data_IF_102082781586
#
_entry.id   IF_102082781586
#
_cell.length_a   1.000
_cell.length_b   1.000
_cell.length_c   1.000
_cell.angle_alpha   90.00
_cell.angle_beta   90.00
_cell.angle_gamma   90.00
#
_symmetry.space_group_name_H-M   'P 1'
#
loop_
_entity.id
_entity.type
_entity.pdbx_description
1 polymer ?
#
# COMPACT_ATOMS: atom_id res chain seq x y z
N UNK A 1 -21.32 21.64 -26.60
CA UNK A 1 -20.78 21.27 -28.12
C UNK A 1 -19.73 19.68 -27.47
N UNK A 2 -21.21 18.43 -27.91
CA UNK A 2 -20.26 17.44 -27.50
C UNK A 2 -18.22 17.19 -27.84
N UNK A 3 -17.95 17.10 -26.93
CA UNK A 3 -16.28 16.12 -27.07
C UNK A 3 -15.99 14.89 -27.29
N UNK A 4 -15.93 14.76 -28.67
CA UNK A 4 -15.49 13.79 -29.75
C UNK A 4 -15.14 12.71 -28.99
N UNK A 5 -15.53 11.82 -28.80
CA UNK A 5 -14.51 10.56 -28.43
C UNK A 5 -13.60 10.29 -29.00
N UNK A 6 -12.03 10.80 -28.49
CA UNK A 6 -11.01 10.18 -29.02
C UNK A 6 -10.77 8.72 -29.16
N UNK A 7 -10.54 8.50 -30.72
CA UNK A 7 -10.51 7.26 -30.82
C UNK A 7 -9.50 6.62 -29.90
N UNK A 8 -9.42 5.49 -29.11
CA UNK A 8 -9.38 4.73 -27.98
C UNK A 8 -7.92 4.03 -29.46
N UNK A 9 -6.77 4.28 -29.44
CA UNK A 9 -5.75 3.80 -30.46
C UNK A 9 -5.87 2.12 -30.20
N UNK A 10 -5.87 1.30 -30.99
CA UNK A 10 -5.82 -0.38 -30.94
C UNK A 10 -5.20 -0.83 -29.87
N UNK A 11 -5.06 -1.36 -28.57
CA UNK A 11 -4.56 -1.68 -27.02
C UNK A 11 -3.19 -2.74 -28.05
N UNK A 12 -2.12 -2.22 -28.05
CA UNK A 12 -1.32 -3.07 -28.30
C UNK A 12 -1.35 -4.65 -27.85
N UNK A 13 -1.11 -5.91 -28.27
CA UNK A 13 -1.88 -6.97 -27.99
C UNK A 13 -0.87 -7.68 -26.22
N UNK A 14 -1.80 -7.64 -25.57
CA UNK A 14 -1.37 -7.86 -24.10
C UNK A 14 -1.32 -9.47 -24.08
N UNK A 15 -0.19 -9.52 -23.24
CA UNK A 15 -0.09 -11.45 -22.48
C UNK A 15 -1.26 -11.31 -21.65
N UNK A 16 -2.08 -12.48 -21.47
CA UNK A 16 -2.42 -12.75 -20.37
C UNK A 16 -1.87 -13.46 -19.38
N UNK A 17 -2.15 -13.29 -17.80
CA UNK A 17 -1.68 -13.87 -17.03
C UNK A 17 -2.39 -14.19 -15.98
N UNK A 18 -2.13 -15.54 -15.17
CA UNK A 18 -3.32 -15.63 -14.51
C UNK A 18 -3.44 -14.79 -12.97
N UNK A 19 -2.44 -14.52 -12.31
CA UNK A 19 -1.97 -13.68 -11.32
C UNK A 19 -0.62 -13.01 -11.53
N UNK A 20 -0.36 -12.04 -10.64
CA UNK A 20 0.70 -11.29 -10.97
C UNK A 20 0.67 -10.85 -9.06
N UNK A 21 2.08 -10.61 -8.63
CA UNK A 21 2.92 -10.19 -7.49
C UNK A 21 3.45 -8.76 -8.12
N UNK A 22 2.98 -7.25 -7.18
CA UNK A 22 3.73 -6.32 -7.89
C UNK A 22 3.74 -5.68 -6.28
N UNK A 23 5.64 -5.09 -6.32
CA UNK A 23 6.06 -4.63 -4.78
C UNK A 23 6.35 -3.12 -5.64
N UNK A 24 5.74 -2.06 -4.81
CA UNK A 24 6.00 -0.88 -4.63
C UNK A 24 7.03 -0.74 -3.96
N UNK A 25 7.93 -0.18 -3.74
CA UNK A 25 9.10 0.34 -2.88
C UNK A 25 9.95 1.40 -3.17
N UNK A 26 9.86 2.46 -2.13
CA UNK A 26 10.37 3.50 -1.85
C UNK A 26 10.94 3.99 -0.15
N UNK A 27 11.31 5.44 -0.54
CA UNK A 27 11.63 5.82 1.17
C UNK A 27 10.24 6.07 1.91
N UNK A 28 10.34 6.03 3.06
CA UNK A 28 9.29 5.97 3.84
C UNK A 28 8.57 8.00 3.68
N UNK A 29 7.61 7.86 3.61
CA UNK A 29 7.19 9.71 3.08
C UNK A 29 6.63 10.03 1.88
N UNK A 30 7.71 8.84 0.76
CA UNK A 30 7.47 8.84 -0.48
C UNK A 30 6.20 8.58 -1.09
N UNK A 31 5.36 7.44 -0.49
CA UNK A 31 3.93 7.57 -0.72
C UNK A 31 4.15 6.23 -1.88
N UNK A 32 4.81 4.92 -1.09
CA UNK A 32 4.17 3.75 -1.55
C UNK A 32 2.93 3.11 -1.40
N UNK A 33 2.81 3.51 0.26
CA UNK A 33 1.38 3.24 0.61
C UNK A 33 0.19 3.56 -0.34
N UNK A 34 0.48 4.90 -1.03
CA UNK A 34 -0.43 5.57 -1.42
C UNK A 34 -0.61 5.17 -2.48
N UNK A 35 0.38 4.66 -3.81
CA UNK A 35 0.41 4.35 -5.02
C UNK A 35 -0.09 2.90 -4.91
N UNK A 36 0.74 1.69 -4.41
CA UNK A 36 -0.12 0.80 -3.82
C UNK A 36 -1.75 0.37 -3.57
N UNK A 37 -2.54 1.84 -2.75
CA UNK A 37 -3.72 1.48 -2.41
C UNK A 37 -4.18 1.84 -3.84
N UNK A 38 -4.09 3.30 -4.63
CA UNK A 38 -5.09 3.21 -5.69
C UNK A 38 -4.80 2.18 -6.45
N UNK A 39 -3.83 1.35 -6.97
CA UNK A 39 -3.73 0.38 -7.33
C UNK A 39 -4.44 -1.19 -7.32
N UNK A 40 -4.36 -0.68 -6.13
CA UNK A 40 -5.34 -1.93 -5.01
C UNK A 40 -6.94 -1.55 -5.39
N UNK A 41 -7.74 -0.04 -5.57
CA UNK A 41 -8.83 -0.15 -5.92
C UNK A 41 -8.86 0.34 -7.78
N UNK A 42 -7.74 0.58 -8.21
CA UNK A 42 -8.21 -0.07 -9.59
C UNK A 42 -8.30 -1.56 -10.05
N UNK A 43 -7.55 -2.54 -9.68
CA UNK A 43 -7.36 -3.61 -9.49
C UNK A 43 -8.46 -3.96 -9.18
N UNK A 44 -9.00 -4.09 -8.06
CA UNK A 44 -10.75 -4.61 -7.19
C UNK A 44 -11.42 -3.88 -8.52
N UNK A 45 -11.54 -2.85 -9.15
CA UNK A 45 -12.36 -2.06 -10.10
C UNK A 45 -12.65 -2.91 -11.74
N UNK A 46 -11.45 -3.56 -11.85
CA UNK A 46 -11.26 -4.65 -12.99
C UNK A 46 -11.84 -5.66 -12.16
N UNK A 47 -12.14 -6.38 -11.19
CA UNK A 47 -12.82 -7.36 -11.14
C UNK A 47 -11.83 -8.50 -10.64
N UNK A 48 -10.65 -8.09 -10.64
CA UNK A 48 -9.94 -9.30 -10.13
C UNK A 48 -9.60 -9.64 -7.96
N UNK A 49 -9.90 -10.71 -8.09
CA UNK A 49 -9.45 -10.85 -6.64
C UNK A 49 -8.10 -10.75 -6.33
N UNK A 50 -7.94 -10.07 -5.10
CA UNK A 50 -6.62 -9.64 -4.77
C UNK A 50 -6.59 -9.34 -2.79
N UNK A 51 -5.25 -9.87 -2.85
CA UNK A 51 -4.55 -9.37 -1.28
C UNK A 51 -3.25 -8.57 -1.16
N UNK A 52 -3.42 -8.05 0.25
CA UNK A 52 -2.33 -6.51 0.00
C UNK A 52 -1.56 -7.10 0.89
N UNK A 53 -0.43 -6.27 0.95
CA UNK A 53 0.51 -6.12 1.92
C UNK A 53 1.38 -4.57 2.64
N UNK A 54 1.27 -3.90 3.31
CA UNK A 54 1.74 -2.78 3.22
C UNK A 54 2.51 -2.90 4.77
N UNK A 55 4.13 -2.89 3.64
CA UNK A 55 5.58 -3.21 4.53
C UNK A 55 6.04 -1.55 4.81
N UNK A 56 5.71 -1.34 6.68
CA UNK A 56 6.66 -0.19 6.79
C UNK A 56 8.15 -0.59 7.62
N UNK A 57 8.75 0.76 7.72
CA UNK A 57 10.09 0.50 8.62
C UNK A 57 9.59 1.11 9.74
N UNK A 58 10.59 -0.25 10.43
CA UNK A 58 10.19 0.68 11.92
C UNK A 58 10.81 1.95 12.27
N UNK A 59 11.91 2.71 11.42
CA UNK A 59 12.12 4.20 11.91
C UNK A 59 11.20 4.99 11.21
N UNK A 60 10.31 5.80 11.93
CA UNK A 60 9.37 6.70 11.92
C UNK A 60 10.09 7.62 10.58
N UNK A 61 11.06 7.86 11.09
CA UNK A 61 11.74 9.29 10.44
C UNK A 61 13.49 8.67 9.99
N UNK A 62 13.61 7.44 9.21
CA UNK A 62 14.94 7.13 8.51
C UNK A 62 15.50 8.56 7.43
N UNK A 63 16.55 8.99 7.61
CA UNK A 63 17.40 9.53 6.39
C UNK A 63 17.02 8.82 5.06
N UNK A 64 15.90 10.23 4.34
CA UNK A 64 15.71 9.72 2.76
C UNK A 64 16.87 9.03 2.29
N UNK A 65 16.97 7.65 1.27
CA UNK A 65 18.07 7.41 0.69
C UNK A 65 18.48 5.86 1.75
N UNK A 66 18.16 6.09 2.84
CA UNK A 66 19.28 4.67 3.32
C UNK A 66 18.03 3.31 3.63
N UNK A 67 18.72 2.73 3.77
CA UNK A 67 18.04 1.26 3.74
C UNK A 67 17.30 0.83 4.87
N UNK A 68 17.29 1.40 6.48
CA UNK A 68 16.66 1.76 7.21
C UNK A 68 15.01 1.91 7.01
N UNK A 69 14.95 3.12 5.86
CA UNK A 69 13.74 3.95 5.77
C UNK A 69 12.96 3.52 4.66
N UNK A 70 13.45 2.47 4.13
CA UNK A 70 12.55 1.44 3.05
C UNK A 70 11.41 1.03 3.58
N UNK A 71 10.27 1.34 2.62
CA UNK A 71 9.00 1.22 2.57
C UNK A 71 8.33 0.45 1.62
N UNK A 72 7.47 -0.43 1.40
CA UNK A 72 7.19 -1.33 0.62
C UNK A 72 5.93 -1.45 0.62
N UNK A 73 5.18 -1.38 -0.36
CA UNK A 73 3.46 -2.02 -0.65
C UNK A 73 3.69 -3.01 -1.61
N UNK A 74 3.03 -4.65 -1.22
CA UNK A 74 3.25 -5.49 -2.22
C UNK A 74 1.38 -5.99 -2.42
N UNK A 75 1.03 -6.33 -3.64
CA UNK A 75 0.10 -6.31 -4.04
C UNK A 75 -0.21 -7.93 -4.74
N UNK A 76 -1.16 -8.80 -4.66
CA UNK A 76 -1.05 -9.98 -5.24
C UNK A 76 -2.68 -9.77 -5.83
N UNK A 77 -3.06 -10.07 -7.49
CA UNK A 77 -4.51 -10.09 -7.48
C UNK A 77 -4.05 -11.18 -9.07
N UNK A 78 -5.31 -11.67 -8.46
CA UNK A 78 -5.23 -12.99 -9.89
C UNK A 78 -6.62 -12.77 -10.24
N UNK A 79 -7.14 -14.24 -11.26
CA UNK A 79 -8.12 -14.42 -12.01
C UNK A 79 -8.80 -15.20 -11.35
N UNK A 80 -9.01 -15.77 -9.99
CA UNK A 80 -8.91 -16.23 -9.33
C UNK A 80 -8.74 -16.16 -7.75
N UNK A 81 -9.39 -17.16 -6.74
CA UNK A 81 -9.28 -16.46 -5.85
C UNK A 81 -7.86 -16.42 -4.72
N UNK A 82 -7.43 -15.16 -4.33
CA UNK A 82 -6.55 -14.94 -3.85
C UNK A 82 -6.76 -14.55 -2.16
N UNK A 83 -5.59 -15.74 -1.35
CA UNK A 83 -5.59 -15.75 -0.19
C UNK A 83 -4.33 -15.41 0.71
N UNK A 84 -3.42 -14.43 0.40
CA UNK A 84 -2.39 -14.04 -0.04
C UNK A 84 -1.70 -13.19 -0.42
N UNK A 85 -0.64 -12.09 -0.20
CA UNK A 85 -0.04 -11.03 -0.53
C UNK A 85 0.93 -11.47 -1.83
N UNK A 86 1.13 -12.94 -1.83
CA UNK A 86 1.88 -13.02 -2.81
C UNK A 86 3.17 -13.87 -1.80
N UNK A 87 4.40 -14.66 -2.24
CA UNK A 87 5.98 -15.27 -1.57
C UNK A 87 6.70 -14.67 -2.44
N UNK A 88 6.99 -13.70 -3.49
CA UNK A 88 8.04 -13.23 -4.16
C UNK A 88 6.97 -12.42 -5.53
N UNK A 89 7.71 -11.10 -5.15
CA UNK A 89 7.01 -10.39 -6.94
C UNK A 89 7.63 -10.86 -7.71
N UNK A 90 6.75 -10.91 -9.40
CA UNK A 90 6.80 -10.69 -10.11
C UNK A 90 7.47 -9.06 -10.74
N UNK A 91 6.52 -8.39 -10.61
CA UNK A 91 7.22 -6.91 -10.57
C UNK A 91 7.90 -6.14 -9.14
N UNK A 92 8.30 -5.14 -9.48
CA UNK A 92 9.63 -4.56 -8.48
C UNK A 92 9.41 -3.15 -8.81
N UNK A 93 8.67 -2.46 -8.33
CA UNK A 93 9.23 -0.50 -8.75
C UNK A 93 9.80 -0.21 -7.86
N UNK A 94 11.31 -0.05 -7.87
CA UNK A 94 12.53 0.19 -7.21
C UNK A 94 12.79 2.12 -7.23
N UNK A 95 12.38 2.74 -6.27
CA UNK A 95 12.25 4.21 -6.87
C UNK A 95 13.62 5.07 -6.11
N UNK A 96 14.38 4.43 -5.54
CA UNK A 96 15.65 4.33 -5.57
C UNK A 96 16.75 3.17 -5.08
N UNK A 97 18.11 4.06 -5.11
CA UNK A 97 18.97 2.42 -4.51
C UNK A 97 18.59 1.95 -3.65
N UNK A 98 18.35 2.04 -1.92
CA UNK A 98 17.96 1.74 -1.34
C UNK A 98 17.06 0.56 -1.24
N UNK A 99 15.79 0.96 -2.04
CA UNK A 99 14.66 0.31 -1.95
C UNK A 99 15.00 -0.60 -2.81
N UNK A 100 15.93 -0.60 -3.82
CA UNK A 100 16.38 -1.81 -4.63
C UNK A 100 16.89 -2.99 -3.97
N UNK A 101 18.02 -2.10 -3.17
CA UNK A 101 19.02 -3.16 -2.29
C UNK A 101 18.38 -3.85 -1.38
N UNK A 102 16.85 -3.58 -0.51
CA UNK A 102 16.59 -3.68 0.42
C UNK A 102 15.28 -5.02 -0.50
N UNK A 103 15.17 -5.18 -1.69
CA UNK A 103 14.05 -5.56 -2.17
C UNK A 103 14.35 -6.50 -3.60
N UNK A 104 15.56 -6.48 -3.66
CA UNK A 104 16.03 -7.19 -4.96
C UNK A 104 16.20 -8.71 -5.13
N UNK A 105 16.19 -9.39 -3.87
CA UNK A 105 16.20 -10.73 -3.64
C UNK A 105 15.35 -10.77 -3.13
N UNK A 106 13.87 -10.14 -3.07
CA UNK A 106 12.35 -11.00 -3.33
C UNK A 106 12.26 -10.94 -4.64
N UNK A 107 12.62 -10.67 -5.37
CA UNK A 107 11.99 -10.14 -6.60
C UNK A 107 12.51 -11.92 -7.63
N UNK A 108 11.49 -12.18 -8.15
CA UNK A 108 11.72 -13.49 -8.81
C UNK A 108 12.84 -13.31 -10.27
N UNK A 109 13.64 -14.60 -10.31
CA UNK A 109 14.67 -14.41 -11.58
C UNK A 109 13.40 -14.13 -13.01
N UNK A 110 14.09 -13.47 -13.48
CA UNK A 110 13.44 -13.15 -14.93
C UNK A 110 12.62 -12.51 -14.72
N UNK A 111 11.73 -11.58 -13.57
CA UNK A 111 11.17 -10.73 -13.49
C UNK A 111 11.25 -9.57 -13.52
N UNK A 112 9.96 -8.31 -13.87
CA UNK A 112 10.46 -7.34 -13.90
C UNK A 112 10.80 -5.91 -13.03
N UNK A 113 11.86 -5.92 -13.35
CA UNK A 113 12.14 -4.52 -12.19
C UNK A 113 12.36 -3.10 -13.35
N UNK A 114 11.32 -2.43 -12.16
CA UNK A 114 11.08 -0.64 -12.78
C UNK A 114 12.04 0.09 -12.25
N UNK A 115 12.59 0.42 -12.53
CA UNK A 115 13.97 1.33 -11.45
C UNK A 115 13.67 3.28 -12.35
N UNK A 116 13.62 3.99 -11.14
CA UNK A 116 14.24 5.20 -11.37
C UNK A 116 15.27 5.68 -11.15
N UNK A 117 16.20 5.40 -12.54
CA UNK A 117 17.57 6.16 -12.41
C UNK A 117 17.91 7.59 -12.05
N UNK A 118 16.69 8.40 -12.10
CA UNK A 118 16.70 9.97 -11.50
C UNK A 118 17.47 10.11 -10.23
N UNK A 119 16.73 8.64 -9.43
CA UNK A 119 17.45 8.68 -8.02
C UNK A 119 18.53 7.95 -7.85
N UNK A 120 19.60 7.61 -8.58
CA UNK A 120 20.81 6.82 -8.76
C UNK A 120 22.22 7.50 -8.78
N UNK A 121 22.27 8.75 -8.28
CA UNK A 121 22.57 9.61 -7.91
C UNK A 121 24.34 9.22 -6.62
N UNK A 122 25.47 9.60 -7.07
CA UNK A 122 26.50 9.38 -6.60
C UNK A 122 26.18 9.49 -4.80
N UNK A 123 25.39 10.55 -3.99
CA UNK A 123 24.91 10.62 -2.76
C UNK A 123 23.71 9.28 -2.18
N UNK A 124 22.71 9.17 -2.86
CA UNK A 124 21.90 8.12 -2.68
C UNK A 124 22.46 6.23 -2.70
N UNK A 125 23.66 7.05 -3.79
CA UNK A 125 24.05 5.07 -3.78
C UNK A 125 24.92 5.28 -2.69
N UNK A 126 26.12 5.79 -2.26
CA UNK A 126 26.52 6.02 -0.93
C UNK A 126 25.87 5.60 0.15
N UNK A 127 24.37 6.46 0.61
CA UNK A 127 23.63 6.44 1.33
C UNK A 127 23.10 4.70 1.88
N UNK A 128 22.70 3.88 0.38
CA UNK A 128 22.33 3.00 0.45
C UNK A 128 23.54 2.08 0.70
N UNK A 129 24.52 2.38 0.51
CA UNK A 129 25.97 1.62 0.64
C UNK A 129 26.37 0.70 -0.57
N UNK A 130 26.27 1.21 -1.49
CA UNK A 130 26.65 0.62 -2.38
C UNK A 130 27.81 1.62 -3.12
N UNK A 131 28.53 0.66 -3.40
CA UNK A 131 30.14 1.31 -3.96
C UNK A 131 30.19 1.56 -5.39
N UNK A 132 29.35 0.87 -6.04
CA UNK A 132 29.03 1.36 -7.60
C UNK A 132 27.77 1.07 -7.65
N UNK A 133 27.51 1.69 -9.00
CA UNK A 133 26.14 1.83 -9.21
C UNK A 133 25.45 -0.13 -9.37
N UNK A 134 24.75 -0.44 -9.10
CA UNK A 134 24.51 -1.99 -9.60
C UNK A 134 23.49 -1.96 -10.82
N UNK A 135 23.33 -0.99 -11.13
CA UNK A 135 22.37 -1.01 -12.90
C UNK A 135 23.89 -1.26 -13.87
N UNK A 136 25.37 -1.11 -13.91
CA UNK A 136 26.05 -1.07 -14.39
C UNK A 136 27.38 -2.26 -14.28
N UNK A 137 27.15 -3.10 -12.88
CA UNK A 137 28.14 -3.92 -13.17
C UNK A 137 27.40 -5.26 -12.90
N UNK A 138 26.44 -5.59 -13.76
CA UNK A 138 25.26 -7.05 -14.09
C UNK A 138 25.21 -7.76 -13.04
N UNK A 139 25.01 -6.92 -11.70
CA UNK A 139 24.38 -7.88 -10.36
C UNK A 139 23.16 -7.47 -10.77
N UNK A 140 22.14 -6.95 -11.74
CA UNK A 140 20.82 -6.70 -12.04
C UNK A 140 20.31 -7.73 -13.01
N UNK A 141 21.48 -8.62 -13.90
CA UNK A 141 21.65 -9.24 -15.45
C UNK A 141 19.92 -10.62 -15.23
N UNK A 142 20.26 -10.52 -13.94
CA UNK A 142 18.85 -11.78 -13.81
C UNK A 142 17.44 -11.27 -13.99
N UNK A 143 17.19 -10.16 -14.30
CA UNK A 143 15.92 -9.09 -14.25
C UNK A 143 15.72 -8.91 -16.05
N UNK A 144 14.40 -8.84 -16.00
CA UNK A 144 14.42 -7.81 -16.93
C UNK A 144 13.86 -6.38 -16.53
N UNK A 145 15.23 -5.77 -17.01
CA UNK A 145 15.05 -4.28 -16.12
C UNK A 145 14.42 -3.34 -17.03
N UNK A 146 13.51 -1.94 -16.52
CA UNK A 146 12.90 -0.89 -17.32
C UNK A 146 13.40 0.12 -16.56
N UNK A 147 14.83 1.03 -17.01
CA UNK A 147 15.39 1.58 -16.34
C UNK A 147 14.94 3.11 -16.83
N UNK A 148 14.10 3.84 -16.56
CA UNK A 148 13.51 5.31 -16.46
C UNK A 148 14.11 6.51 -15.72
N UNK A 149 14.23 7.55 -16.19
CA UNK A 149 14.32 9.11 -15.44
C UNK A 149 13.01 9.17 -15.06
N UNK A 150 12.00 8.91 -13.33
CA UNK A 150 11.06 9.08 -13.37
C UNK A 150 10.84 10.12 -13.00
N UNK A 151 11.93 11.23 -12.29
CA UNK A 151 11.76 12.41 -11.55
C UNK A 151 11.96 13.42 -13.00
N UNK A 152 12.59 12.96 -14.11
CA UNK A 152 12.70 14.21 -15.27
C UNK A 152 11.38 13.33 -15.36
N UNK A 153 10.91 12.46 -15.98
CA UNK A 153 9.85 12.31 -16.78
C UNK A 153 8.52 12.93 -16.21
N UNK A 154 8.80 13.06 -14.83
CA UNK A 154 7.19 13.82 -13.81
C UNK A 154 7.79 15.16 -13.88
N UNK A 155 8.81 15.91 -13.77
CA UNK A 155 9.02 17.28 -13.74
C UNK A 155 8.76 17.63 -15.39
N UNK A 156 9.15 17.40 -15.89
CA UNK A 156 8.85 16.91 -17.83
C UNK A 156 6.77 17.55 -18.06
N UNK A 157 6.32 16.55 -17.24
CA UNK A 157 4.75 16.55 -17.00
C UNK A 157 4.13 17.26 -16.70
N UNK A 158 4.42 17.67 -15.44
CA UNK A 158 4.00 18.77 -14.52
C UNK A 158 4.59 20.44 -14.61
N UNK A 159 5.41 20.40 -15.62
CA UNK A 159 6.33 21.58 -15.89
C UNK A 159 4.82 22.62 -15.99
N UNK A 160 3.98 22.82 -16.75
CA UNK A 160 2.91 24.07 -16.95
C UNK A 160 1.72 24.37 -15.89
N UNK A 161 2.28 23.64 -14.73
CA UNK A 161 1.33 23.57 -13.70
C UNK A 161 1.79 24.99 -12.88
N UNK A 162 2.84 25.14 -12.57
CA UNK A 162 3.37 26.18 -11.70
C UNK A 162 4.16 25.62 -10.61
N UNK A 163 3.89 24.63 -10.47
CA UNK A 163 4.64 24.45 -8.86
C UNK A 163 5.87 24.66 -8.34
N UNK A 164 6.59 24.09 -7.33
CA UNK A 164 7.65 24.46 -6.50
C UNK A 164 8.21 23.08 -7.16
N UNK A 165 9.82 22.79 -7.57
CA UNK A 165 10.31 21.84 -7.49
C UNK A 165 10.26 20.59 -7.13
N UNK A 166 10.24 20.64 -5.61
CA UNK A 166 10.19 19.62 -4.28
C UNK A 166 8.57 19.07 -4.69
N UNK A 167 7.36 20.23 -4.50
CA UNK A 167 6.31 19.73 -4.77
C UNK A 167 6.08 18.99 -6.52
N UNK A 168 6.33 19.27 -7.42
CA UNK A 168 6.31 18.83 -9.04
C UNK A 168 7.76 17.07 -8.72
N UNK A 169 8.23 17.19 -7.72
CA UNK A 169 9.13 15.90 -7.44
C UNK A 169 8.21 15.31 -6.84
N UNK A 170 7.88 15.20 -6.23
CA UNK A 170 6.22 14.32 -5.54
C UNK A 170 5.04 13.82 -6.23
N UNK A 171 5.23 14.54 -7.27
CA UNK A 171 4.07 13.66 -8.12
C UNK A 171 4.92 11.97 -8.93
N UNK A 172 6.22 11.93 -8.37
CA UNK A 172 6.54 11.11 -9.31
C UNK A 172 6.13 9.67 -9.32
N UNK A 173 5.18 9.16 -7.55
CA UNK A 173 4.75 8.11 -7.72
C UNK A 173 3.46 8.08 -7.86
N UNK A 174 2.68 9.28 -8.44
CA UNK A 174 1.73 9.34 -9.54
C UNK A 174 1.97 8.82 -11.23
N UNK A 175 3.00 9.16 -11.49
CA UNK A 175 4.14 9.05 -12.88
C UNK A 175 4.02 7.47 -12.83
N UNK A 176 4.74 6.77 -11.91
CA UNK A 176 4.87 5.73 -11.59
C UNK A 176 3.72 4.73 -11.84
N UNK A 177 2.25 5.25 -11.06
CA UNK A 177 1.50 4.58 -10.81
C UNK A 177 0.71 4.64 -12.08
N UNK A 178 1.06 5.78 -13.36
CA UNK A 178 0.35 5.80 -14.72
C UNK A 178 0.63 4.61 -15.51
N UNK A 179 2.31 4.60 -15.30
CA UNK A 179 2.91 3.58 -16.29
C UNK A 179 2.63 1.89 -15.89
N UNK A 180 2.26 1.73 -14.44
CA UNK A 180 1.58 0.30 -14.10
C UNK A 180 0.86 0.21 -14.28
N UNK A 181 -0.25 1.33 -14.59
CA UNK A 181 -1.51 1.45 -14.90
C UNK A 181 -2.05 0.65 -16.25
N UNK A 182 -1.10 1.63 -17.01
CA UNK A 182 -0.67 1.37 -18.69
C UNK A 182 -0.22 -0.22 -18.96
N UNK A 183 0.57 -0.70 -17.91
CA UNK A 183 1.21 -1.83 -17.80
C UNK A 183 0.13 -3.07 -17.44
N UNK A 184 -0.86 -3.07 -17.14
CA UNK A 184 -1.57 -4.17 -16.64
C UNK A 184 -3.13 -4.00 -16.95
N UNK A 185 -3.27 -2.54 -17.89
CA UNK A 185 -4.45 -2.74 -18.24
C UNK A 185 -5.52 -1.88 -17.14
N UNK A 186 -5.06 -1.01 -16.11
CA UNK A 186 -6.02 -0.89 -15.42
C UNK A 186 -6.50 0.67 -15.74
N UNK A 187 -7.94 1.36 -15.69
CA UNK A 187 -8.59 2.34 -15.50
C UNK A 187 -8.19 3.78 -14.39
N UNK A 188 -7.73 4.85 -15.08
CA UNK A 188 -7.04 6.03 -14.53
C UNK A 188 -8.78 6.94 -13.87
N UNK A 189 -9.61 6.70 -14.51
CA UNK A 189 -11.02 7.78 -14.10
C UNK A 189 -10.55 7.88 -12.88
N UNK A 190 -11.30 6.45 -11.70
CA UNK A 190 -11.57 6.48 -10.67
C UNK A 190 -10.37 7.40 -9.80
N UNK A 191 -8.82 7.06 -9.83
CA UNK A 191 -8.14 7.68 -9.46
C UNK A 191 -7.75 9.18 -9.81
N UNK A 192 -8.35 9.60 -10.68
CA UNK A 192 -8.75 10.79 -11.56
C UNK A 192 -9.63 11.51 -10.64
N UNK A 193 -10.72 11.03 -10.36
CA UNK A 193 -11.79 11.21 -9.50
C UNK A 193 -11.29 11.28 -8.16
N UNK A 194 -10.66 10.69 -7.16
CA UNK A 194 -9.90 10.57 -5.92
C UNK A 194 -9.10 11.68 -6.12
N UNK A 195 -8.21 12.22 -6.79
CA UNK A 195 -7.06 13.32 -6.73
C UNK A 195 -7.95 14.82 -6.77
N UNK A 196 -8.55 14.57 -7.48
CA UNK A 196 -9.55 16.00 -7.65
C UNK A 196 -10.22 16.16 -6.48
N UNK A 197 -10.88 15.14 -5.50
CA UNK A 197 -11.70 15.17 -4.58
C UNK A 197 -10.56 15.02 -3.07
N UNK A 198 -9.49 14.61 -3.20
CA UNK A 198 -8.62 14.67 -2.16
C UNK A 198 -7.75 16.14 -2.01
N UNK A 199 -7.49 16.69 -3.64
CA UNK A 199 -6.79 17.78 -3.45
C UNK A 199 -8.04 18.95 -3.90
N UNK A 200 -9.25 18.92 -3.39
CA UNK A 200 -9.89 20.04 -3.61
C UNK A 200 -9.64 21.53 -2.76
N UNK A 201 -8.92 21.29 -1.73
CA UNK A 201 -8.45 22.61 -1.45
C UNK A 201 -7.24 22.81 -1.77
N UNK A 202 -6.36 22.58 -2.71
CA UNK A 202 -5.51 22.97 -3.27
C UNK A 202 -4.83 22.21 -4.93
N UNK A 203 -5.75 22.71 -5.78
CA UNK A 203 -6.02 22.26 -7.47
C UNK A 203 -5.24 22.51 -8.40
N UNK A 204 -4.17 22.90 -7.95
CA UNK A 204 -2.79 22.93 -8.62
C UNK A 204 -2.04 21.48 -8.47
N UNK A 205 -2.38 21.06 -6.80
CA UNK A 205 -1.89 20.08 -6.69
C UNK A 205 -2.37 18.61 -7.18
N UNK A 206 -3.15 19.11 -7.40
CA UNK A 206 -4.70 17.86 -7.64
C UNK A 206 -4.10 17.69 -8.95
N UNK A 207 -4.35 18.85 -10.32
CA UNK A 207 -3.60 19.04 -11.67
C UNK A 207 -2.63 18.34 -11.98
N UNK A 208 -1.40 18.69 -11.32
CA UNK A 208 0.07 18.22 -11.57
C UNK A 208 0.07 16.57 -11.56
N UNK A 209 -0.61 16.12 -9.95
CA UNK A 209 -0.73 14.68 -9.58
C UNK A 209 -1.45 14.01 -11.27
N UNK A 210 -2.51 14.39 -11.77
CA UNK A 210 -3.23 14.40 -12.95
C UNK A 210 -2.63 14.03 -13.57
N UNK A 211 -1.82 15.41 -14.52
CA UNK A 211 -0.80 14.95 -15.46
C UNK A 211 0.29 14.36 -14.91
N UNK A 212 0.65 13.90 -14.37
CA UNK A 212 2.35 13.02 -14.10
C UNK A 212 0.87 11.37 -14.20
N UNK A 213 0.03 11.50 -13.61
CA UNK A 213 -1.28 9.90 -13.78
C UNK A 213 -0.88 10.04 -15.52
N UNK A 214 -0.63 10.39 -16.34
CA UNK A 214 -1.58 10.21 -17.51
C UNK A 214 -0.42 10.69 -18.30
N UNK A 215 0.81 11.30 -17.95
CA UNK A 215 2.09 11.58 -18.45
C UNK A 215 2.73 9.75 -18.66
N UNK A 216 2.28 9.03 -16.95
CA UNK A 216 3.25 7.71 -16.96
C UNK A 216 2.70 7.33 -17.70
N UNK A 217 0.82 6.60 -18.22
CA UNK A 217 -0.01 5.51 -18.51
C UNK A 217 0.72 6.23 -20.45
N UNK A 218 0.79 7.67 -21.14
CA UNK A 218 0.75 8.14 -21.91
C UNK A 218 2.25 7.35 -22.81
N UNK A 219 3.17 7.46 -21.83
CA UNK A 219 4.53 7.23 -22.08
C UNK A 219 4.33 5.43 -22.48
N UNK A 220 3.59 4.80 -21.52
CA UNK A 220 3.52 3.04 -21.82
C UNK A 220 3.09 3.41 -23.06
N UNK A 221 1.98 3.87 -24.11
CA UNK A 221 1.46 3.86 -24.80
C UNK A 221 2.12 4.20 -26.30
N UNK A 222 3.29 4.84 -25.82
CA UNK A 222 4.17 5.05 -27.26
C UNK A 222 5.15 5.19 -27.14
N UNK A 223 6.08 4.33 -25.87
CA UNK A 223 7.55 3.77 -25.89
C UNK A 223 7.29 2.28 -26.31
N UNK A 224 8.61 2.46 -27.14
CA UNK A 224 9.39 0.77 -27.35
C UNK A 224 10.03 0.65 -26.18
N UNK A 225 8.93 -0.51 -25.46
CA UNK A 225 9.51 -0.87 -24.46
C UNK A 225 10.74 -1.86 -24.61
N UNK A 226 11.51 -2.59 -23.94
CA UNK A 226 12.84 -3.18 -23.99
C UNK A 226 12.13 -4.62 -24.38
N UNK A 227 13.29 -5.83 -24.97
CA UNK A 227 12.94 -6.81 -25.29
C UNK A 227 12.42 -7.70 -23.78
N UNK A 228 11.20 -8.24 -24.43
CA UNK A 228 10.87 -9.47 -22.93
C UNK A 228 9.95 -8.49 -22.11
N UNK A 229 9.83 -7.08 -22.12
CA UNK A 229 8.36 -6.33 -21.44
C UNK A 229 7.66 -6.07 -22.49
N UNK A 230 6.23 -6.03 -22.29
CA UNK A 230 5.05 -6.23 -22.88
C UNK A 230 3.89 -5.79 -21.81
N UNK A 231 2.64 -4.89 -22.80
CA UNK A 231 1.30 -5.13 -21.93
C UNK A 231 1.10 -6.27 -21.25
N UNK A 232 0.10 -6.69 -20.26
CA UNK A 232 -0.24 -7.71 -19.30
C UNK A 232 -1.77 -7.35 -19.22
N UNK A 233 -2.22 -8.22 -19.00
CA UNK A 233 -3.69 -8.10 -18.90
C UNK A 233 -3.64 -9.72 -17.69
N UNK A 234 -4.72 -9.47 -16.99
CA UNK A 234 -5.28 -10.22 -15.70
C UNK A 234 -6.41 -10.31 -16.02
N UNK A 235 -7.31 -11.52 -16.50
CA UNK A 235 -8.78 -11.35 -16.47
C UNK A 235 -9.75 -11.43 -15.05
N UNK A 236 -10.25 -10.81 -15.25
CA UNK A 236 -11.78 -10.66 -13.97
C UNK A 236 -11.42 -12.13 -13.14
N UNK A 237 -11.54 -11.86 -11.98
CA UNK A 237 -12.11 -13.00 -11.46
C UNK A 237 -13.54 -13.79 -11.47
N UNK A 238 -13.54 -15.28 -11.24
CA UNK A 238 -15.15 -15.76 -10.62
C UNK A 238 -15.66 -14.82 -9.31
N UNK A 239 -16.22 -14.09 -9.38
CA UNK A 239 -16.63 -13.25 -7.97
C UNK A 239 -18.21 -13.56 -8.27
N UNK A 240 -18.65 -14.23 -6.93
CA UNK A 240 -19.92 -14.40 -6.58
C UNK A 240 -21.12 -13.05 -6.49
N UNK A 241 -21.70 -12.79 -7.22
CA UNK A 241 -22.62 -11.66 -7.36
C UNK A 241 -22.66 -10.63 -5.91
N UNK A 242 -22.26 -9.61 -5.54
CA UNK A 242 -22.17 -8.80 -4.42
C UNK A 242 -21.98 -7.36 -4.01
N UNK A 243 -22.28 -6.78 -3.13
CA UNK A 243 -21.12 -5.74 -2.51
C UNK A 243 -19.70 -6.26 -2.23
N UNK A 244 -18.97 -5.95 -2.60
CA UNK A 244 -17.37 -6.23 -1.75
C UNK A 244 -16.89 -4.92 -1.41
N UNK A 245 -16.17 -5.27 -0.64
CA UNK A 245 -15.62 -3.99 0.45
C UNK A 245 -13.55 -4.55 0.93
N UNK A 246 -13.04 -3.88 0.15
CA UNK A 246 -11.56 -3.79 0.92
C UNK A 246 -11.40 -3.27 2.41
N UNK A 247 -11.20 -4.62 3.27
CA UNK A 247 -11.18 -4.32 4.67
C UNK A 247 -9.68 -4.89 5.55
N UNK A 248 -9.13 -4.21 6.54
CA UNK A 248 -8.01 -4.24 7.03
C UNK A 248 -8.59 -5.81 8.04
N UNK A 249 -7.35 -6.44 8.67
CA UNK A 249 -7.69 -7.38 9.40
C UNK A 249 -8.17 -6.83 10.88
N UNK A 250 -7.56 -5.67 11.23
CA UNK A 250 -8.29 -4.97 12.66
C UNK A 250 -9.23 -3.90 11.99
N UNK A 251 -9.60 -3.62 11.27
CA UNK A 251 -11.31 -3.42 10.90
C UNK A 251 -12.12 -4.11 11.03
N UNK A 252 -11.71 -5.49 10.43
CA UNK A 252 -12.81 -6.81 10.28
C UNK A 252 -12.69 -6.88 11.93
N UNK A 253 -11.62 -7.28 12.56
CA UNK A 253 -11.63 -7.31 14.06
C UNK A 253 -12.71 -6.32 14.92
N UNK A 254 -12.41 -5.21 14.85
CA UNK A 254 -12.99 -3.93 15.14
C UNK A 254 -14.96 -3.84 15.28
N UNK A 255 -14.94 -4.50 13.18
CA UNK A 255 -16.62 -4.90 13.25
C UNK A 255 -17.12 -5.97 13.92
N UNK A 256 -16.27 -7.39 13.83
CA UNK A 256 -16.65 -8.21 14.61
C UNK A 256 -17.18 -7.92 15.84
N UNK A 257 -16.06 -7.26 16.80
CA UNK A 257 -16.66 -7.28 18.24
C UNK A 257 -17.42 -6.59 18.22
N UNK A 258 -17.91 -5.52 17.68
CA UNK A 258 -18.85 -4.48 17.88
C UNK A 258 -20.19 -5.19 17.76
N UNK A 259 -20.36 -6.54 16.16
CA UNK A 259 -21.26 -6.90 16.00
C UNK A 259 -21.57 -8.10 17.01
N UNK A 260 -20.68 -8.82 17.50
CA UNK A 260 -21.00 -9.36 18.36
C UNK A 260 -21.77 -8.95 20.01
N UNK A 261 -20.99 -7.85 20.86
CA UNK A 261 -21.71 -7.04 21.47
C UNK A 261 -22.90 -6.50 21.45
N UNK A 262 -23.64 -6.37 20.00
CA UNK A 262 -24.64 -5.98 20.11
C UNK A 262 -25.42 -7.01 19.85
N UNK A 263 -25.27 -7.84 19.12
CA UNK A 263 -26.25 -9.37 19.13
C UNK A 263 -26.26 -10.02 20.40
N UNK A 264 -25.56 -9.99 21.92
CA UNK A 264 -25.14 -10.24 22.78
C UNK A 264 -26.32 -9.14 23.70
N UNK A 265 -26.47 -8.23 23.07
CA UNK A 265 -27.28 -7.16 23.91
C UNK A 265 -26.51 -6.56 24.95
N UNK A 266 -25.40 -6.55 25.37
CA UNK A 266 -24.35 -6.10 25.69
C UNK A 266 -23.12 -4.87 25.22
N UNK A 267 -22.73 -3.84 26.23
CA UNK A 267 -22.01 -2.74 25.67
C UNK A 267 -20.68 -3.88 26.23
N UNK A 268 -19.41 -3.02 25.20
CA UNK A 268 -18.14 -3.04 25.00
C UNK A 268 -17.45 -2.28 25.61
N UNK A 269 -16.67 -2.71 26.29
CA UNK A 269 -15.24 -2.16 26.90
C UNK A 269 -14.19 -2.48 26.21
N UNK A 270 -13.22 -1.22 25.36
CA UNK A 270 -11.74 -2.09 24.83
C UNK A 270 -10.32 -1.44 25.68
N UNK A 271 -9.96 -1.88 26.25
CA UNK A 271 -8.73 -1.44 27.36
C UNK A 271 -7.07 -1.92 26.58
N UNK A 272 -6.51 -0.95 26.07
CA UNK A 272 -5.14 -1.49 25.31
C UNK A 272 -4.12 -0.03 25.51
N UNK A 273 -3.04 -0.57 25.68
CA UNK A 273 -1.82 0.17 25.04
C UNK A 273 -1.16 0.35 23.80
N UNK A 274 -0.69 1.42 23.60
CA UNK A 274 -0.56 1.67 22.12
C UNK A 274 0.58 0.78 21.79
N UNK A 275 0.86 -0.43 21.00
CA UNK A 275 1.90 -1.18 20.80
C UNK A 275 1.66 -2.00 19.02
N UNK A 276 2.40 -2.07 17.79
CA UNK A 276 2.08 -2.43 16.79
C UNK A 276 2.05 -3.88 16.94
N UNK A 277 1.10 -4.50 16.33
CA UNK A 277 -0.09 -3.94 15.19
C UNK A 277 -1.32 -3.80 15.51
N UNK A 278 -1.17 -4.07 16.81
CA UNK A 278 -2.22 -3.85 17.91
C UNK A 278 -3.28 -2.11 17.69
N UNK A 279 -2.72 -1.24 17.69
CA UNK A 279 -3.18 0.26 18.40
C UNK A 279 -3.80 0.41 17.21
N UNK A 280 -4.24 0.38 16.13
CA UNK A 280 -4.84 0.85 15.58
C UNK A 280 -6.37 -0.29 15.51
N UNK A 281 -6.49 -1.01 16.48
CA UNK A 281 -7.89 -1.70 16.65
C UNK A 281 -8.44 -0.69 17.18
N UNK A 282 -7.43 0.08 18.03
CA UNK A 282 -8.00 1.12 19.10
C UNK A 282 -8.70 2.67 18.19
N UNK A 283 -8.01 2.81 17.74
CA UNK A 283 -8.36 3.88 16.49
C UNK A 283 -9.88 3.78 15.53
N UNK A 284 -9.91 2.47 15.48
CA UNK A 284 -11.08 1.80 14.85
C UNK A 284 -12.25 2.20 15.51
N UNK A 285 -11.92 1.40 16.79
CA UNK A 285 -13.03 0.92 17.95
C UNK A 285 -13.75 2.42 18.65
N UNK A 286 -12.55 3.81 18.46
CA UNK A 286 -12.58 4.74 19.46
C UNK A 286 -14.37 5.17 18.18
N UNK A 287 -14.03 4.98 16.93
CA UNK A 287 -15.19 5.93 15.99
C UNK A 287 -16.72 4.98 16.16
N UNK A 288 -17.07 4.29 17.03
CA UNK A 288 -17.93 2.93 17.17
C UNK A 288 -18.30 3.28 18.42
N UNK A 289 -18.70 4.27 19.08
CA UNK A 289 -18.98 4.53 20.72
C UNK A 289 -20.53 4.68 20.74
N UNK A 290 -20.58 5.00 19.19
CA UNK A 290 -22.86 5.05 18.78
C UNK A 290 -23.11 4.02 19.21
N UNK A 291 -22.13 2.27 19.37
CA UNK A 291 -22.98 1.30 19.50
C UNK A 291 -22.73 0.39 20.74
N UNK A 292 -22.40 1.69 21.63
CA UNK A 292 -22.18 1.72 23.14
C UNK A 292 -20.90 0.72 23.43
N UNK A 293 -19.44 1.42 22.59
CA UNK A 293 -18.34 0.78 22.38
C UNK A 293 -17.73 1.62 23.92
N UNK A 294 -16.70 1.86 24.62
CA UNK A 294 -16.15 2.67 25.40
C UNK A 294 -14.63 2.12 25.20
N UNK A 295 -14.17 2.87 24.74
CA UNK A 295 -12.08 2.69 24.77
C UNK A 295 -11.66 3.60 25.80
N UNK A 296 -10.68 2.80 26.26
CA UNK A 296 -9.88 3.07 27.40
C UNK A 296 -8.30 3.14 26.92
N UNK A 297 -7.93 4.16 26.97
CA UNK A 297 -6.27 3.97 26.64
C UNK A 297 -5.38 3.64 27.57
N UNK A 298 -4.57 2.42 28.52
CA UNK A 298 -4.01 2.68 29.81
C UNK A 298 -3.04 3.01 29.63
N UNK A 299 -2.45 3.11 31.30
CA UNK A 299 -0.63 3.45 31.21
C UNK A 299 -0.12 2.56 30.72
N UNK A 300 -0.09 1.43 30.75
CA UNK A 300 0.47 -0.35 30.25
C UNK A 300 -0.32 -1.23 30.04
N UNK A 301 0.24 -2.58 29.87
CA UNK A 301 -0.66 -3.24 29.43
C UNK A 301 -1.73 -4.03 30.38
N UNK A 302 -0.73 -3.95 31.97
CA UNK A 302 -1.28 -4.61 32.67
C UNK A 302 -2.51 -3.15 33.59
N UNK A 303 -2.65 -2.51 33.37
CA UNK A 303 -4.07 -1.49 33.64
C UNK A 303 -5.21 -1.53 32.81
N UNK A 304 -4.58 -2.22 31.52
CA UNK A 304 -5.11 -2.26 29.73
C UNK A 304 -6.13 -3.75 30.11
N UNK A 305 -5.72 -4.64 30.53
CA UNK A 305 -6.00 -6.18 30.79
C UNK A 305 -6.86 -6.02 32.11
N UNK A 306 -6.32 -5.46 33.14
CA UNK A 306 -7.38 -5.26 34.33
C UNK A 306 -8.64 -4.50 33.94
N UNK A 307 -8.32 -3.40 33.34
CA UNK A 307 -9.71 -2.71 32.79
C UNK A 307 -10.65 -3.49 32.17
N UNK A 308 -10.16 -4.46 31.21
CA UNK A 308 -10.66 -5.32 30.26
C UNK A 308 -11.72 -6.45 31.45
N UNK A 309 -10.63 -7.03 31.93
CA UNK A 309 -11.56 -8.24 32.94
C UNK A 309 -12.45 -7.12 34.20
N UNK A 310 -12.40 -6.02 34.32
CA UNK A 310 -13.54 -5.31 35.29
C UNK A 310 -14.49 -5.18 34.97
N UNK A 311 -14.32 -4.75 33.66
CA UNK A 311 -15.87 -4.93 32.45
C UNK A 311 -16.54 -6.10 32.39
N UNK A 312 -15.65 -6.99 32.04
CA UNK A 312 -16.29 -8.27 32.28
C UNK A 312 -17.12 -8.67 33.90
N UNK A 313 -16.64 -8.19 34.57
CA UNK A 313 -17.29 -8.31 35.67
C UNK A 313 -18.44 -8.04 36.22
N UNK A 314 -18.02 -6.36 35.78
CA UNK A 314 -19.83 -5.35 35.91
C UNK A 314 -20.70 -5.82 34.72
N UNK A 315 -20.45 -6.77 34.14
CA UNK A 315 -21.71 -7.22 33.05
C UNK A 315 -21.24 -6.86 31.94
N UNK A 316 -20.18 -6.20 31.17
CA UNK A 316 -19.88 -5.52 30.31
C UNK A 316 -19.08 -6.65 28.94
N UNK A 317 -19.04 -6.15 28.10
CA UNK A 317 -17.65 -7.29 27.30
C UNK A 317 -16.83 -6.52 27.63
N UNK A 318 -15.57 -7.03 28.25
CA UNK A 318 -14.42 -6.34 28.28
C UNK A 318 -13.42 -7.29 26.97
N UNK A 319 -12.70 -6.55 26.41
CA UNK A 319 -11.88 -7.05 25.54
C UNK A 319 -10.04 -6.02 25.54
N UNK A 320 -9.26 -6.78 25.09
CA UNK A 320 -8.17 -6.16 24.97
C UNK A 320 -7.62 -6.41 23.89
N UNK A 321 -6.00 -5.52 23.57
CA UNK A 321 -5.54 -5.51 22.10
C UNK A 321 -3.99 -5.34 22.44
N UNK A 322 -3.15 -6.68 21.75
CA UNK A 322 -1.56 -6.23 22.11
C UNK A 322 -0.88 -7.03 21.17
N UNK A 323 0.29 -7.29 21.64
CA UNK A 323 1.37 -8.23 20.53
C UNK A 323 1.77 -9.26 22.04
N UNK A 324 3.34 -9.32 21.13
CA UNK A 324 4.09 -10.77 21.98
C UNK A 324 4.55 -10.46 23.13
N UNK A 325 4.82 -9.06 23.31
CA UNK A 325 5.52 -8.41 24.71
C UNK A 325 4.73 -7.77 25.67
N UNK A 326 3.32 -7.47 25.18
CA UNK A 326 2.03 -7.22 26.01
C UNK A 326 1.87 -8.31 26.16
N UNK A 327 1.54 -9.82 25.95
CA UNK A 327 0.79 -11.10 25.94
C UNK A 327 1.76 -11.27 27.01
N UNK A 328 2.91 -11.36 27.46
CA UNK A 328 3.87 -11.23 28.86
C UNK A 328 3.30 -10.70 29.71
N UNK A 329 3.03 -9.04 29.82
CA UNK A 329 2.83 -8.73 31.09
C UNK A 329 1.18 -9.10 31.25
N UNK A 330 0.21 -9.38 30.64
CA UNK A 330 -1.31 -9.57 30.61
C UNK A 330 -1.26 -11.34 31.58
N UNK A 331 -0.27 -11.36 31.49
CA UNK A 331 -0.33 -13.21 31.85
C UNK A 331 -0.78 -13.64 33.67
N UNK A 332 0.12 -12.60 34.19
CA UNK A 332 -0.95 -12.57 35.68
C UNK A 332 -2.66 -12.54 35.79
N UNK A 333 -3.05 -10.97 35.08
CA UNK A 333 -4.42 -10.91 34.89
C UNK A 333 -5.30 -11.74 34.14
N UNK A 334 -4.88 -12.54 33.02
CA UNK A 334 -5.43 -13.68 32.23
C UNK A 334 -5.37 -14.90 33.37
N UNK A 335 -4.60 -14.97 34.27
CA UNK A 335 -4.72 -15.94 34.98
C UNK A 335 -5.94 -15.90 36.53
N UNK A 336 -5.75 -14.80 36.74
CA UNK A 336 -7.44 -13.86 37.26
C UNK A 336 -8.48 -13.61 36.54
N UNK A 337 -8.55 -13.66 35.58
CA UNK A 337 -9.70 -13.87 34.54
C UNK A 337 -9.79 -15.48 34.87
N UNK A 338 -9.25 -16.29 34.25
CA UNK A 338 -9.59 -18.29 34.33
C UNK A 338 -9.73 -18.18 35.72
N UNK A 339 -9.63 -17.77 37.17
CA UNK A 339 -9.84 -18.38 38.47
C UNK A 339 -10.93 -17.60 38.94
N UNK A 340 -11.61 -16.72 37.79
CA UNK A 340 -12.77 -16.02 38.15
C UNK A 340 -14.09 -16.34 37.33
N UNK A 341 -13.64 -17.17 36.51
CA UNK A 341 -14.43 -17.87 35.83
C UNK A 341 -15.21 -17.10 34.79
N UNK A 342 -14.33 -15.93 33.98
CA UNK A 342 -14.67 -14.65 33.46
C UNK A 342 -14.68 -14.86 32.14
#
# INVERSE_FOLDING_TARGET
MKTTAAARVQPSPRETLDSVVIRFAGDSGDGMQLTGSQFTTATADAGNDLATFPDFPAEIRAPAGTTYGVSGYQIQFASHDVLTPGDAPDVLVAMNPAALKVNSDALKAGGLLVVNTGAFSSNNLKKAGYERNPLDDGSMNRFRILSLDINKMTLDAVKDVGLGAKEANRCKNMWTLGLMYWLFGRERDQTVAWLENKFAKNPKVAEANIAALNAGHIYGENAELPHGIQAYEVPAADLTPGEYRNVSGNEATAWGLVTGARLAGLKMMYGSYPITPASSLLHQLSRLKHFGVTTFQAEDEIAAIAAAVGASFGGSIGATGTSGPGIALKSETIGLAIAAEL
#
